data_IF_795955787503
#
_entry.id   IF_795955787503
#
_cell.length_a   1.000
_cell.length_b   1.000
_cell.length_c   1.000
_cell.angle_alpha   90.00
_cell.angle_beta   90.00
_cell.angle_gamma   90.00
#
_symmetry.space_group_name_H-M   'P 1'
#
loop_
_entity.id
_entity.type
_entity.pdbx_description
1 polymer ?
#
# COMPACT_ATOMS: atom_id res chain seq x y z
N UNK A 1 13.75 -9.10 3.91
CA UNK A 1 12.36 -10.02 5.20
C UNK A 1 12.50 -9.70 6.29
N UNK A 2 11.70 -9.31 7.07
CA UNK A 2 12.11 -9.26 8.47
C UNK A 2 12.59 -10.25 9.09
N UNK A 3 13.96 -10.31 9.30
CA UNK A 3 14.84 -11.05 10.14
C UNK A 3 14.14 -11.41 11.67
N UNK A 4 13.72 -10.13 12.32
CA UNK A 4 13.22 -10.03 13.64
C UNK A 4 11.09 -10.64 13.60
N UNK A 5 11.03 -11.24 12.08
CA UNK A 5 9.69 -11.74 12.47
C UNK A 5 9.19 -12.59 13.64
N UNK A 6 10.00 -13.37 14.37
CA UNK A 6 9.88 -14.19 15.30
C UNK A 6 9.34 -13.70 16.53
N UNK A 7 9.86 -12.38 16.69
CA UNK A 7 8.80 -11.41 17.68
C UNK A 7 7.77 -11.25 17.43
N UNK A 8 7.21 -11.23 16.27
CA UNK A 8 5.43 -11.43 16.11
C UNK A 8 4.80 -12.03 16.73
N UNK A 9 3.67 -12.11 17.20
CA UNK A 9 3.14 -13.74 17.54
C UNK A 9 1.43 -13.63 16.03
N UNK A 10 1.29 -14.99 15.93
CA UNK A 10 0.75 -15.12 14.41
C UNK A 10 -0.58 -15.93 14.99
N UNK A 11 -2.18 -15.57 15.61
CA UNK A 11 -2.89 -15.95 16.55
C UNK A 11 -3.65 -17.74 15.69
N UNK A 12 -3.38 -17.93 14.38
CA UNK A 12 -4.01 -18.84 13.15
C UNK A 12 -2.60 -19.66 12.77
N UNK A 13 -1.29 -19.29 13.33
CA UNK A 13 -0.41 -20.22 12.96
C UNK A 13 -0.24 -20.02 11.18
N UNK A 14 0.17 -21.42 10.63
CA UNK A 14 0.58 -21.41 9.46
C UNK A 14 -0.86 -21.48 8.76
N UNK A 15 -2.56 -21.52 9.34
CA UNK A 15 -3.82 -21.62 8.84
C UNK A 15 -4.15 -20.17 8.37
N UNK A 16 -4.20 -20.78 6.64
CA UNK A 16 -4.67 -19.48 5.55
C UNK A 16 -6.12 -20.26 5.04
N UNK A 17 -7.15 -18.80 4.41
CA UNK A 17 -8.19 -19.30 3.99
C UNK A 17 -7.76 -19.33 2.55
N UNK A 18 -8.17 -20.75 1.97
CA UNK A 18 -8.37 -21.11 0.45
C UNK A 18 -8.49 -19.91 -0.39
N UNK A 19 -8.17 -19.56 -1.88
CA UNK A 19 -8.95 -18.63 -2.49
C UNK A 19 -10.55 -18.98 -2.94
N UNK A 20 -11.59 -17.76 -2.64
CA UNK A 20 -13.15 -18.50 -2.78
C UNK A 20 -13.74 -18.71 -1.42
N UNK A 21 -12.81 -18.86 -0.33
CA UNK A 21 -13.25 -19.26 1.22
C UNK A 21 -13.31 -17.66 2.02
N UNK A 22 -13.51 -18.25 3.10
CA UNK A 22 -13.42 -17.01 4.38
C UNK A 22 -13.50 -17.63 5.36
N UNK A 23 -12.40 -17.10 6.36
CA UNK A 23 -11.87 -17.28 7.95
C UNK A 23 -12.49 -16.52 8.94
N UNK A 24 -12.94 -16.94 9.76
CA UNK A 24 -13.37 -15.77 11.05
C UNK A 24 -12.05 -15.46 11.51
N UNK A 25 -11.62 -13.74 11.67
CA UNK A 25 -10.43 -13.72 12.48
C UNK A 25 -10.86 -13.47 13.89
N UNK A 26 -12.00 -12.16 13.44
CA UNK A 26 -12.70 -11.58 15.10
C UNK A 26 -13.64 -11.81 14.77
N UNK A 27 -14.33 -11.69 15.75
CA UNK A 27 -16.21 -12.08 15.58
C UNK A 27 -17.04 -10.76 14.84
N UNK A 28 -17.15 -11.11 13.45
CA UNK A 28 -17.94 -10.63 12.77
C UNK A 28 -16.97 -9.86 11.38
N UNK A 29 -15.98 -10.88 11.53
CA UNK A 29 -14.43 -10.03 10.77
C UNK A 29 -13.92 -11.25 10.35
N UNK A 30 -13.79 -11.38 8.79
CA UNK A 30 -13.72 -12.55 8.22
C UNK A 30 -12.66 -12.22 7.12
N UNK A 31 -11.12 -13.15 7.38
CA UNK A 31 -10.15 -12.83 6.01
C UNK A 31 -10.24 -13.98 4.94
N UNK A 32 -10.52 -13.25 3.36
CA UNK A 32 -10.05 -13.78 2.48
C UNK A 32 -8.87 -13.90 1.83
N UNK A 33 -8.47 -14.25 1.15
CA UNK A 33 -6.98 -14.39 0.56
C UNK A 33 -7.41 -14.51 -1.25
N UNK A 34 -6.73 -13.84 -1.66
CA UNK A 34 -6.67 -13.89 -3.09
C UNK A 34 -4.89 -13.56 -3.95
N UNK A 35 -5.30 -14.97 -4.84
CA UNK A 35 -3.54 -14.85 -5.69
C UNK A 35 -3.29 -13.62 -6.40
N UNK A 36 -1.85 -13.41 -6.51
CA UNK A 36 -1.59 -12.31 -7.25
C UNK A 36 -0.51 -12.70 -8.19
N UNK A 37 -0.62 -12.26 -9.45
CA UNK A 37 0.75 -12.88 -10.30
C UNK A 37 1.43 -11.94 -10.05
N UNK A 38 2.45 -11.70 -9.06
CA UNK A 38 3.59 -11.53 -8.74
C UNK A 38 4.39 -11.43 -7.83
N UNK A 39 5.56 -11.52 -7.24
CA UNK A 39 6.22 -11.96 -6.40
C UNK A 39 5.70 -11.41 -5.03
N UNK A 40 4.95 -10.87 -4.99
CA UNK A 40 4.31 -10.49 -4.07
C UNK A 40 2.82 -11.58 -4.27
N UNK A 41 2.67 -12.54 -3.56
CA UNK A 41 1.80 -13.79 -4.16
C UNK A 41 0.23 -13.95 -4.19
N UNK A 42 0.21 -12.82 -2.96
CA UNK A 42 -1.14 -12.72 -2.68
C UNK A 42 -1.61 -11.90 -2.08
N UNK A 43 -2.95 -11.07 -1.87
CA UNK A 43 -3.46 -9.95 -0.97
C UNK A 43 -4.37 -10.84 0.06
N UNK A 44 -4.57 -10.15 1.26
CA UNK A 44 -5.45 -10.42 2.18
C UNK A 44 -6.72 -9.67 1.90
N UNK A 45 -8.09 -9.79 1.79
CA UNK A 45 -8.77 -8.96 1.97
C UNK A 45 -9.84 -9.28 2.93
N UNK A 46 -11.16 -8.31 3.39
CA UNK A 46 -11.42 -8.22 4.57
C UNK A 46 -13.03 -8.47 4.22
N UNK A 47 -13.81 -9.03 5.16
CA UNK A 47 -15.14 -9.38 5.12
C UNK A 47 -15.69 -9.09 6.79
N UNK A 48 -16.42 -8.12 6.51
CA UNK A 48 -17.49 -7.55 8.13
C UNK A 48 -18.72 -7.72 7.98
N UNK A 49 -19.02 -8.69 8.80
CA UNK A 49 -20.71 -8.55 9.26
C UNK A 49 -21.39 -7.10 9.63
N UNK A 50 -22.13 -6.80 8.93
CA UNK A 50 -22.64 -5.32 8.72
C UNK A 50 -23.92 -5.24 8.97
N UNK A 51 -24.90 -3.89 9.36
CA UNK A 51 -26.03 -3.52 9.01
C UNK A 51 -26.33 -2.11 8.56
N UNK A 52 -27.10 -1.78 7.77
CA UNK A 52 -27.30 -0.36 7.25
C UNK A 52 -28.96 0.01 7.25
N UNK A 53 -29.49 0.70 7.93
CA UNK A 53 -31.02 1.00 7.48
C UNK A 53 -31.25 0.06 8.31
N UNK A 54 -31.34 -1.06 9.06
CA UNK A 54 -32.00 -2.02 9.45
C UNK A 54 -32.07 -3.40 8.43
N UNK A 55 -30.74 -3.27 7.21
CA UNK A 55 -30.70 -4.47 6.48
C UNK A 55 -29.20 -4.95 7.26
N UNK A 56 -29.90 -6.10 7.38
CA UNK A 56 -28.14 -6.73 7.29
C UNK A 56 -27.41 -7.31 6.16
N UNK A 57 -26.30 -7.65 6.62
CA UNK A 57 -25.20 -8.19 4.79
C UNK A 57 -23.95 -7.88 5.30
N UNK A 58 -23.05 -7.02 4.41
CA UNK A 58 -21.41 -7.68 4.62
C UNK A 58 -20.93 -5.92 3.63
N UNK A 59 -20.25 -5.74 4.64
CA UNK A 59 -18.80 -4.53 4.20
C UNK A 59 -17.60 -5.27 3.66
N UNK A 60 -17.12 -4.85 2.38
CA UNK A 60 -16.00 -5.68 1.94
C UNK A 60 -14.69 -4.26 1.99
N UNK A 61 -13.43 -4.64 2.55
CA UNK A 61 -12.79 -3.99 2.62
C UNK A 61 -11.62 -4.55 1.50
N UNK A 62 -11.34 -3.88 0.39
CA UNK A 62 -9.87 -3.90 -0.46
C UNK A 62 -10.79 -5.28 -1.64
N UNK A 63 -10.41 -5.04 -2.74
CA UNK A 63 -11.25 -5.56 -3.95
C UNK A 63 -10.51 -7.04 -4.89
N UNK A 64 -8.54 -6.68 -5.24
CA UNK A 64 -7.64 -7.56 -5.49
C UNK A 64 -7.69 -6.50 -6.82
N UNK A 65 -6.90 -7.32 -7.67
CA UNK A 65 -6.74 -6.45 -8.91
C UNK A 65 -8.06 -6.98 -9.99
N UNK A 66 -8.22 -6.52 -11.27
CA UNK A 66 -8.95 -7.01 -12.25
C UNK A 66 -8.44 -8.03 -13.18
N UNK A 67 -8.91 -9.38 -12.51
CA UNK A 67 -8.58 -10.26 -13.67
C UNK A 67 -9.92 -11.59 -13.57
N UNK A 68 -10.10 -12.25 -14.38
CA UNK A 68 -10.84 -13.27 -14.15
C UNK A 68 -10.66 -14.58 -13.24
N UNK A 69 -9.90 -14.61 -13.02
CA UNK A 69 -9.43 -15.95 -11.75
C UNK A 69 -9.99 -15.02 -10.02
N UNK A 70 -9.61 -13.48 -9.80
CA UNK A 70 -10.17 -12.90 -8.65
C UNK A 70 -11.66 -12.51 -9.14
N UNK A 71 -12.28 -12.23 -10.17
CA UNK A 71 -13.91 -12.46 -9.94
C UNK A 71 -14.29 -13.62 -10.08
N UNK A 72 -13.61 -14.89 -10.50
CA UNK A 72 -14.40 -16.42 -10.15
C UNK A 72 -14.21 -16.72 -8.75
N UNK A 73 -13.39 -15.93 -8.17
CA UNK A 73 -12.87 -15.82 -6.61
C UNK A 73 -14.25 -15.35 -5.56
N UNK A 74 -14.53 -14.21 -6.43
CA UNK A 74 -15.37 -13.27 -5.56
C UNK A 74 -17.10 -13.87 -5.64
N UNK A 75 -17.01 -14.70 -7.38
CA UNK A 75 -18.54 -15.11 -7.26
C UNK A 75 -18.28 -16.63 -6.76
N UNK A 76 -17.62 -16.97 -6.27
CA UNK A 76 -17.41 -18.11 -5.24
C UNK A 76 -18.08 -17.90 -3.60
N UNK A 77 -17.34 -16.86 -3.67
CA UNK A 77 -17.47 -16.07 -2.19
C UNK A 77 -19.28 -15.59 -2.12
N UNK A 78 -19.75 -15.11 -2.92
CA UNK A 78 -20.78 -14.32 -3.27
C UNK A 78 -21.76 -15.33 -3.21
N UNK A 79 -21.47 -16.72 -3.84
CA UNK A 79 -22.83 -18.37 -3.67
C UNK A 79 -22.56 -18.93 -2.56
N UNK A 80 -21.49 -19.05 -1.80
CA UNK A 80 -21.38 -19.89 -0.70
C UNK A 80 -21.17 -19.14 0.35
N UNK A 81 -20.22 -18.07 0.59
CA UNK A 81 -19.84 -17.88 2.06
C UNK A 81 -20.65 -16.23 3.11
N UNK A 82 -21.24 -15.60 1.85
CA UNK A 82 -22.10 -14.71 2.34
C UNK A 82 -23.37 -14.52 3.19
N UNK A 83 -23.94 -16.30 2.90
CA UNK A 83 -25.17 -16.90 4.11
C UNK A 83 -26.57 -15.95 3.37
N UNK A 84 -26.83 -15.97 2.04
CA UNK A 84 -27.85 -15.13 1.18
C UNK A 84 -28.01 -14.06 1.95
N UNK A 85 -26.59 -12.76 2.10
CA UNK A 85 -27.22 -11.42 2.37
C UNK A 85 -25.91 -10.56 1.63
N UNK A 86 -26.58 -9.62 1.39
CA UNK A 86 -26.30 -8.56 0.42
C UNK A 86 -24.79 -7.72 0.60
N UNK A 87 -24.04 -7.41 0.07
CA UNK A 87 -23.11 -6.50 0.22
C UNK A 87 -23.83 -5.38 0.08
N UNK A 88 -23.42 -4.16 1.35
CA UNK A 88 -24.23 -3.36 1.91
C UNK A 88 -23.01 -1.99 1.14
N UNK A 89 -21.83 -2.45 1.35
CA UNK A 89 -20.78 -1.20 0.90
C UNK A 89 -19.29 -1.93 0.49
N UNK A 90 -18.86 -1.20 -0.35
CA UNK A 90 -16.99 -1.62 -0.98
C UNK A 90 -16.05 -0.42 -0.33
N UNK A 91 -15.53 -0.65 0.64
CA UNK A 91 -14.46 -0.16 1.34
C UNK A 91 -12.92 -0.04 1.10
N UNK A 92 -12.62 0.71 0.60
CA UNK A 92 -10.60 0.43 -0.29
C UNK A 92 -9.62 1.38 0.44
N UNK A 93 -8.88 0.94 1.22
CA UNK A 93 -7.85 1.46 1.90
C UNK A 93 -6.99 2.86 1.12
N UNK A 94 -6.79 2.00 -0.03
CA UNK A 94 -6.02 2.67 -0.91
C UNK A 94 -5.82 2.55 -2.65
N UNK A 95 -4.92 3.23 -3.49
CA UNK A 95 -4.92 3.61 -4.79
C UNK A 95 -4.37 2.02 -5.25
N UNK A 96 -3.84 1.29 -4.56
CA UNK A 96 -3.02 0.62 -5.58
C UNK A 96 -4.20 -0.80 -6.23
N UNK A 97 -3.03 -1.30 -7.11
CA UNK A 97 -4.08 -2.23 -7.88
C UNK A 97 -4.91 -3.35 -7.11
N UNK A 98 -4.39 -3.73 -6.64
CA UNK A 98 -4.72 -5.01 -6.10
C UNK A 98 -5.62 -4.68 -4.48
N UNK A 99 -5.83 -3.54 -4.56
CA UNK A 99 -6.58 -2.98 -3.32
C UNK A 99 -8.18 -2.61 -4.11
N UNK A 100 -7.81 -2.08 -5.01
CA UNK A 100 -9.00 -1.06 -5.64
C UNK A 100 -9.15 -1.78 -6.69
N UNK A 101 -8.45 -2.64 -7.82
CA UNK A 101 -8.93 -2.62 -9.02
C UNK A 101 -10.01 -3.65 -9.28
N UNK A 102 -10.70 -4.33 -8.73
CA UNK A 102 -12.35 -4.72 -8.51
C UNK A 102 -13.39 -3.69 -8.44
N UNK A 103 -12.86 -2.87 -7.48
CA UNK A 103 -14.05 -1.85 -7.01
C UNK A 103 -14.81 -1.37 -8.13
N UNK A 104 -14.65 -1.06 -9.21
CA UNK A 104 -16.44 -0.85 -10.20
C UNK A 104 -16.82 -2.29 -10.13
N UNK A 105 -15.79 -3.14 -10.28
CA UNK A 105 -17.65 -4.34 -10.46
C UNK A 105 -17.74 -4.92 -9.73
N UNK A 106 -17.32 -5.10 -8.26
CA UNK A 106 -18.18 -5.30 -7.19
C UNK A 106 -18.83 -3.97 -7.18
N UNK A 107 -18.66 -2.43 -6.77
CA UNK A 107 -19.90 -1.51 -6.51
C UNK A 107 -20.91 -1.83 -7.83
N UNK A 108 -20.86 -1.94 -8.54
CA UNK A 108 -21.83 -2.23 -9.67
C UNK A 108 -22.75 -3.87 -9.38
N UNK A 109 -22.07 -4.58 -9.22
CA UNK A 109 -23.05 -6.06 -9.00
C UNK A 109 -23.57 -6.11 -7.61
N UNK A 110 -23.08 -5.05 -6.70
CA UNK A 110 -23.74 -4.69 -5.65
C UNK A 110 -24.82 -3.93 -5.36
N UNK A 111 -24.69 -2.88 -6.79
CA UNK A 111 -25.33 -1.32 -6.41
C UNK A 111 -25.52 -0.94 -5.35
N UNK A 112 -23.80 -0.67 -4.69
CA UNK A 112 -22.95 0.48 -3.97
C UNK A 112 -22.14 1.29 -4.00
N UNK A 113 -22.28 2.13 -3.45
CA UNK A 113 -21.46 3.71 -3.39
C UNK A 113 -20.08 2.49 -2.58
N UNK A 114 -18.69 3.00 -3.30
CA UNK A 114 -17.24 3.20 -3.12
C UNK A 114 -17.14 4.18 -1.76
N UNK A 115 -16.22 3.84 -0.88
CA UNK A 115 -15.74 4.45 0.26
C UNK A 115 -14.55 4.27 0.24
N UNK A 116 -13.54 5.65 0.16
CA UNK A 116 -12.36 6.36 -0.08
C UNK A 116 -11.68 7.34 0.35
N UNK A 117 -10.87 7.15 0.84
CA UNK A 117 -9.86 8.69 0.62
C UNK A 117 -9.91 9.49 -0.83
N UNK A 118 -9.87 10.88 -0.30
CA UNK A 118 -9.94 11.70 -1.27
C UNK A 118 -8.78 11.38 -2.62
N UNK A 119 -7.45 11.57 -1.60
CA UNK A 119 -5.96 11.60 -2.63
C UNK A 119 -6.42 10.34 -3.02
N UNK A 120 -6.66 9.17 -2.47
CA UNK A 120 -6.55 8.14 -3.07
C UNK A 120 -7.19 7.80 -4.27
N UNK A 121 -8.68 8.08 -4.01
CA UNK A 121 -9.42 8.22 -5.30
C UNK A 121 -9.30 8.71 -6.45
N UNK A 122 -8.87 10.04 -6.27
CA UNK A 122 -8.45 10.89 -7.61
C UNK A 122 -6.59 10.42 -7.86
N UNK A 123 -6.35 9.52 -7.22
CA UNK A 123 -5.07 9.18 -8.01
C UNK A 123 -5.26 7.77 -8.75
N UNK A 124 -6.51 6.87 -8.02
CA UNK A 124 -6.38 5.82 -8.97
C UNK A 124 -7.27 6.45 -10.39
N UNK A 125 -8.33 7.22 -9.95
CA UNK A 125 -9.40 8.03 -11.36
C UNK A 125 -8.27 8.58 -12.52
N UNK A 126 -7.09 8.81 -12.14
CA UNK A 126 -6.11 9.37 -13.04
C UNK A 126 -5.53 8.29 -13.83
N UNK A 127 -4.97 7.38 -12.78
CA UNK A 127 -4.10 6.56 -13.20
C UNK A 127 -4.45 5.59 -14.67
N UNK A 128 -5.99 4.99 -14.01
CA UNK A 128 -7.38 4.41 -14.68
C UNK A 128 -7.61 5.15 -15.83
N UNK A 129 -7.73 6.69 -16.11
CA UNK A 129 -7.95 7.36 -17.43
C UNK A 129 -6.87 7.03 -18.36
N UNK A 130 -5.42 6.60 -18.21
CA UNK A 130 -4.84 5.59 -18.99
C UNK A 130 -4.06 7.32 -19.65
N UNK A 131 -3.76 8.44 -18.92
CA UNK A 131 -3.30 9.80 -19.14
C UNK A 131 -1.32 9.83 -19.27
N UNK A 132 -1.07 8.16 -18.64
CA UNK A 132 0.51 8.14 -18.57
C UNK A 132 0.90 9.04 -17.64
N UNK A 133 -0.19 9.30 -17.05
CA UNK A 133 0.64 10.42 -15.53
C UNK A 133 0.51 9.18 -14.63
N UNK A 134 1.23 9.17 -13.67
CA UNK A 134 1.14 7.82 -12.24
C UNK A 134 2.46 7.24 -12.16
N UNK A 135 2.63 7.12 -10.91
CA UNK A 135 3.83 6.26 -10.05
C UNK A 135 4.22 4.67 -11.09
N UNK A 136 5.10 4.45 -11.60
CA UNK A 136 5.65 3.08 -12.37
C UNK A 136 5.01 3.29 -14.07
N UNK A 137 4.06 4.48 -14.12
CA UNK A 137 3.22 4.00 -15.74
C UNK A 137 4.11 3.93 -16.61
N UNK A 138 5.13 4.08 -16.62
CA UNK A 138 5.79 3.96 -17.98
C UNK A 138 6.27 5.87 -18.97
N UNK A 139 6.42 4.99 -20.22
CA UNK A 139 6.36 6.26 -21.39
C UNK A 139 7.36 7.34 -21.14
N UNK A 140 7.65 8.35 -21.60
CA UNK A 140 8.62 9.56 -21.82
C UNK A 140 8.71 10.04 -20.80
N UNK A 141 7.37 10.24 -19.87
CA UNK A 141 8.21 11.02 -18.29
C UNK A 141 8.80 10.03 -17.38
N UNK A 142 8.09 9.05 -17.18
CA UNK A 142 9.23 8.09 -16.40
C UNK A 142 10.18 7.75 -16.51
N UNK A 143 10.71 7.58 -18.01
CA UNK A 143 12.06 7.07 -18.26
C UNK A 143 12.97 8.92 -17.95
N UNK A 144 12.57 9.64 -18.13
CA UNK A 144 12.97 10.71 -18.39
C UNK A 144 13.21 11.27 -16.22
N UNK A 145 12.08 10.79 -15.91
CA UNK A 145 12.43 10.66 -14.27
C UNK A 145 13.59 9.88 -13.94
N UNK A 146 13.56 8.74 -14.40
CA UNK A 146 14.60 7.65 -14.06
C UNK A 146 16.22 8.25 -14.71
N UNK A 147 16.28 8.76 -15.56
CA UNK A 147 17.29 9.07 -16.55
C UNK A 147 17.76 9.91 -15.24
N UNK A 148 17.30 11.22 -14.75
CA UNK A 148 17.15 12.33 -13.97
C UNK A 148 18.34 12.01 -12.62
N UNK A 149 17.44 10.66 -12.57
CA UNK A 149 18.26 9.62 -11.03
C UNK A 149 18.79 8.46 -11.20
N UNK A 150 19.81 8.60 -12.34
CA UNK A 150 20.85 7.85 -12.25
C UNK A 150 20.63 6.20 -13.13
N UNK A 151 19.05 6.26 -14.04
CA UNK A 151 19.27 5.10 -14.79
C UNK A 151 19.78 5.39 -16.43
N UNK A 152 21.09 5.10 -16.41
CA UNK A 152 21.67 5.63 -17.85
C UNK A 152 21.50 4.53 -18.95
N UNK A 153 20.91 3.35 -18.38
CA UNK A 153 21.28 2.15 -19.36
C UNK A 153 20.30 2.10 -20.62
N UNK A 154 20.99 2.74 -21.86
CA UNK A 154 19.82 2.98 -22.68
C UNK A 154 18.56 1.84 -23.56
N UNK A 155 19.23 0.55 -22.80
CA UNK A 155 18.02 -0.71 -23.12
C UNK A 155 16.36 -0.40 -21.87
N UNK A 156 16.90 -0.31 -20.53
CA UNK A 156 15.97 -0.05 -20.16
C UNK A 156 15.48 1.56 -19.99
N UNK A 157 15.84 2.40 -20.43
CA UNK A 157 15.44 3.90 -20.55
C UNK A 157 14.71 3.42 -22.06
N UNK A 158 14.54 2.86 -23.13
CA UNK A 158 13.99 2.49 -24.33
C UNK A 158 12.88 1.62 -23.85
N UNK A 159 12.72 0.74 -23.13
CA UNK A 159 12.05 -0.08 -22.52
C UNK A 159 10.51 0.73 -21.65
N UNK A 160 11.57 1.35 -20.87
CA UNK A 160 10.49 2.49 -20.14
C UNK A 160 9.96 3.06 -21.25
N UNK A 161 10.59 4.05 -21.89
CA UNK A 161 9.67 4.93 -22.98
C UNK A 161 8.51 4.15 -23.64
N UNK A 162 8.99 2.72 -24.05
CA UNK A 162 7.87 1.71 -25.22
C UNK A 162 6.60 1.27 -23.67
N UNK A 163 7.00 1.51 -22.18
CA UNK A 163 6.10 0.56 -21.91
C UNK A 163 4.69 1.73 -21.37
N UNK A 164 3.79 1.11 -21.56
CA UNK A 164 2.19 1.05 -21.27
C UNK A 164 2.60 1.12 -19.86
N UNK A 165 1.23 2.63 -19.22
CA UNK A 165 0.69 1.90 -18.07
C UNK A 165 0.03 0.66 -17.59
N UNK A 166 0.54 0.19 -17.33
CA UNK A 166 -0.78 -1.15 -16.67
C UNK A 166 -1.37 -1.18 -16.02
N UNK A 167 -1.42 -0.11 -14.89
CA UNK A 167 -2.78 0.29 -14.11
C UNK A 167 -3.86 0.28 -14.45
N UNK A 168 -4.27 0.83 -16.01
CA UNK A 168 -5.77 0.91 -16.90
C UNK A 168 -6.09 -0.25 -16.77
N UNK A 169 -5.00 -1.67 -17.31
CA UNK A 169 -5.49 -2.86 -17.01
C UNK A 169 -5.56 -3.81 -15.72
N UNK A 170 -5.34 -3.35 -14.98
CA UNK A 170 -6.04 -3.81 -13.49
C UNK A 170 -6.61 -3.00 -12.42
N UNK A 171 -6.91 -1.80 -13.19
CA UNK A 171 -8.01 -0.57 -12.53
C UNK A 171 -8.14 -0.36 -13.87
N UNK A 172 -9.21 -0.75 -14.57
CA UNK A 172 -10.09 -0.61 -15.81
C UNK A 172 -10.80 0.49 -15.45
N UNK A 173 -11.82 0.80 -14.67
CA UNK A 173 -12.62 2.02 -14.24
C UNK A 173 -12.38 1.58 -12.38
N UNK A 174 -13.35 3.30 -11.79
CA UNK A 174 -13.80 3.31 -10.80
C UNK A 174 -15.49 3.80 -10.79
N UNK A 175 -15.96 3.60 -10.06
CA UNK A 175 -17.43 4.44 -9.56
C UNK A 175 -17.16 5.60 -9.35
N UNK A 176 -18.13 6.48 -10.16
CA UNK A 176 -18.27 7.67 -10.23
C UNK A 176 -18.40 8.68 -9.49
N UNK A 177 -19.21 8.05 -8.44
CA UNK A 177 -19.12 8.60 -7.15
C UNK A 177 -18.73 7.67 -6.08
N UNK A 178 -18.00 7.87 -4.79
CA UNK A 178 -17.81 7.69 -3.75
C UNK A 178 -17.98 8.44 -2.48
N UNK A 179 -18.26 7.90 -1.07
CA UNK A 179 -17.99 8.33 -0.07
C UNK A 179 -16.95 8.78 0.72
N UNK A 180 -16.58 9.59 0.82
CA UNK A 180 -15.04 10.15 1.06
C UNK A 180 -15.16 9.46 2.61
N UNK A 181 -13.69 8.97 2.79
CA UNK A 181 -12.99 8.54 4.32
C UNK A 181 -12.45 9.80 4.42
N UNK A 182 -12.08 10.54 5.67
CA UNK A 182 -11.19 11.09 6.52
C UNK A 182 -10.11 10.74 7.66
N UNK A 183 -9.45 11.32 8.34
CA UNK A 183 -9.08 10.91 9.22
C UNK A 183 -9.51 11.09 10.59
N UNK A 184 -9.87 10.33 11.33
CA UNK A 184 -10.44 10.34 12.27
C UNK A 184 -11.79 10.03 12.55
N UNK A 185 -12.40 10.07 11.39
CA UNK A 185 -13.91 9.75 11.03
C UNK A 185 -14.42 8.29 11.23
N UNK A 186 -15.39 8.55 12.41
CA UNK A 186 -16.15 6.31 12.74
C UNK A 186 -17.61 6.34 11.62
N UNK A 187 -16.71 4.94 11.46
CA UNK A 187 -17.43 4.16 10.21
C UNK A 187 -18.27 3.48 11.42
N UNK A 188 -19.78 3.18 11.15
CA UNK A 188 -20.46 2.20 11.60
C UNK A 188 -20.24 0.83 10.68
N UNK A 189 -19.93 -0.49 11.46
CA UNK A 189 -19.65 -1.32 10.24
C UNK A 189 -20.16 -2.64 11.44
N UNK A 190 -21.23 -3.01 11.14
CA UNK A 190 -21.62 -4.06 12.43
C UNK A 190 -22.66 -3.81 13.11
N UNK A 191 -23.84 -5.24 12.89
CA UNK A 191 -25.08 -5.19 13.18
C UNK A 191 -25.30 -4.68 14.95
N UNK A 192 -24.22 -4.95 16.07
CA UNK A 192 -24.01 -4.88 17.39
C UNK A 192 -24.00 -3.40 17.40
N UNK A 193 -24.47 -2.59 18.22
CA UNK A 193 -24.13 -1.01 17.93
C UNK A 193 -22.74 -0.77 19.22
N UNK A 194 -22.74 -1.45 20.07
CA UNK A 194 -21.66 -1.72 20.81
C UNK A 194 -19.99 -1.88 20.39
N UNK A 195 -20.34 -2.63 19.11
CA UNK A 195 -19.48 -2.78 18.48
C UNK A 195 -18.76 -2.52 17.22
N UNK A 196 -20.13 -1.93 16.60
CA UNK A 196 -19.99 -1.46 15.12
C UNK A 196 -18.88 -0.41 15.13
N UNK A 197 -18.13 0.59 16.38
CA UNK A 197 -17.59 1.51 15.69
C UNK A 197 -15.77 1.38 14.86
N UNK A 198 -15.89 1.45 13.59
CA UNK A 198 -14.44 1.79 13.38
C UNK A 198 -13.97 3.46 12.87
N UNK A 199 -12.77 3.26 13.55
CA UNK A 199 -12.06 4.64 13.61
C UNK A 199 -11.10 4.92 12.43
N UNK A 200 -11.68 5.77 11.59
CA UNK A 200 -10.08 5.88 10.24
C UNK A 200 -8.92 6.47 11.07
N UNK A 201 -7.92 5.75 10.06
CA UNK A 201 -6.52 6.58 10.83
C UNK A 201 -6.00 6.76 9.69
N UNK A 202 -6.14 7.83 8.87
CA UNK A 202 -5.21 8.18 7.98
C UNK A 202 -3.42 8.26 7.51
N UNK A 203 -2.75 7.34 6.85
CA UNK A 203 -1.57 7.48 6.46
C UNK A 203 -0.41 7.73 5.42
N UNK A 204 0.24 7.97 5.40
CA UNK A 204 0.96 8.92 4.14
C UNK A 204 2.50 8.25 3.81
N UNK A 205 2.48 8.61 2.50
CA UNK A 205 3.99 7.81 1.98
C UNK A 205 3.99 7.15 1.24
N UNK A 206 3.41 5.76 1.73
CA UNK A 206 3.10 4.92 0.93
C UNK A 206 2.15 5.14 -0.34
N UNK A 207 0.93 5.75 -0.29
CA UNK A 207 0.00 6.16 -0.82
C UNK A 207 -0.56 7.48 -0.34
N UNK A 208 -1.43 8.45 -1.57
CA UNK A 208 -1.12 9.43 -0.98
C UNK A 208 -1.99 9.74 0.37
N UNK A 209 -3.11 9.20 0.46
CA UNK A 209 -4.33 8.97 1.90
C UNK A 209 -4.50 7.92 2.21
N UNK A 210 -3.45 6.52 2.57
CA UNK A 210 -3.93 5.69 2.63
C UNK A 210 -4.95 5.67 4.28
N UNK A 211 -5.89 4.70 4.17
CA UNK A 211 -6.76 4.53 5.24
C UNK A 211 -6.74 3.40 6.04
N UNK A 212 -6.45 3.33 7.22
CA UNK A 212 -6.89 2.36 8.37
C UNK A 212 -7.97 2.26 8.95
N UNK A 213 -8.25 1.15 9.47
CA UNK A 213 -9.58 0.83 10.04
C UNK A 213 -9.19 0.13 11.47
N UNK A 214 -9.51 1.14 12.63
CA UNK A 214 -9.44 0.47 13.97
C UNK A 214 -11.08 0.50 15.11
N UNK A 215 -11.08 -0.82 15.00
CA UNK A 215 -12.26 -0.71 15.76
C UNK A 215 -11.54 -0.99 17.63
N UNK A 216 -12.11 -0.33 18.42
CA UNK A 216 -11.78 -0.11 19.41
C UNK A 216 -12.20 -1.34 20.86
N UNK A 217 -13.72 -1.49 20.23
CA UNK A 217 -14.24 -2.63 21.37
C UNK A 217 -13.98 -4.26 20.59
N UNK A 218 -13.44 -4.49 20.02
CA UNK A 218 -12.81 -5.60 19.21
C UNK A 218 -11.21 -5.64 19.38
N UNK A 219 -10.54 -4.83 19.48
CA UNK A 219 -9.68 -4.41 19.33
C UNK A 219 -9.22 -5.22 18.32
N UNK A 220 -9.23 -4.61 17.04
CA UNK A 220 -8.84 -5.04 15.89
C UNK A 220 -8.60 -4.07 14.76
N UNK A 221 -7.64 -3.98 14.57
CA UNK A 221 -6.83 -3.01 13.13
C UNK A 221 -6.55 -3.71 12.01
N UNK A 222 -7.65 -3.41 11.04
CA UNK A 222 -7.25 -3.74 9.64
C UNK A 222 -5.98 -2.16 9.27
N UNK A 223 -4.71 -2.81 9.04
CA UNK A 223 -3.73 -1.78 8.74
C UNK A 223 -3.46 -1.54 6.96
N UNK A 224 -4.08 -2.29 6.24
CA UNK A 224 -3.82 -2.07 5.24
C UNK A 224 -1.95 -2.48 4.64
N UNK A 225 -1.52 -1.30 4.04
CA UNK A 225 -0.24 -1.58 3.61
C UNK A 225 0.34 -0.97 4.80
N UNK A 226 0.32 -0.04 5.40
CA UNK A 226 0.88 0.64 6.78
C UNK A 226 1.98 -0.19 7.45
N UNK A 227 1.27 -0.88 8.04
CA UNK A 227 2.09 -1.98 9.21
C UNK A 227 1.59 -3.38 8.38
N UNK A 228 2.82 -3.93 7.75
CA UNK A 228 3.18 -5.29 7.14
C UNK A 228 3.83 -6.32 8.19
N UNK A 229 4.09 -7.64 7.95
CA UNK A 229 4.72 -8.25 9.42
C UNK A 229 6.01 -8.37 9.11
N UNK A 230 6.30 -8.55 6.96
CA UNK A 230 6.76 -9.66 7.03
C UNK A 230 8.25 -8.58 5.87
N UNK A 231 7.36 -7.55 5.57
CA UNK A 231 8.31 -7.10 4.36
C UNK A 231 7.97 -5.44 4.78
N UNK A 232 8.74 -4.65 4.50
CA UNK A 232 9.02 -3.25 4.99
C UNK A 232 7.92 -2.60 3.63
N UNK A 233 6.85 -1.51 4.26
CA UNK A 233 5.92 -1.23 3.11
C UNK A 233 6.55 -0.05 2.05
N UNK A 234 6.72 -0.15 0.72
CA UNK A 234 6.96 0.63 -0.23
C UNK A 234 6.87 1.91 -0.30
N UNK A 235 7.95 2.44 -0.16
CA UNK A 235 8.02 3.52 0.05
C UNK A 235 8.54 4.94 -1.13
N UNK A 236 8.21 5.42 -1.88
CA UNK A 236 8.83 5.59 -3.26
C UNK A 236 8.68 7.00 -3.49
N UNK A 237 9.26 7.84 -3.87
CA UNK A 237 9.21 9.41 -4.78
C UNK A 237 9.04 9.13 -6.60
N UNK A 238 7.90 9.46 -6.85
CA UNK A 238 7.32 9.03 -8.51
C UNK A 238 7.54 10.42 -9.13
N UNK A 239 7.48 10.34 -10.38
CA UNK A 239 7.59 11.36 -10.87
C UNK A 239 6.69 12.32 -11.42
N UNK A 240 5.61 12.12 -10.80
CA UNK A 240 3.88 12.83 -10.31
C UNK A 240 4.52 14.08 -9.31
N UNK A 241 5.35 13.59 -8.38
CA UNK A 241 6.13 14.49 -6.81
C UNK A 241 7.08 14.41 -6.99
N UNK A 242 8.28 14.56 -7.67
CA UNK A 242 9.81 14.54 -7.52
C UNK A 242 10.28 15.16 -6.73
N UNK A 243 10.00 16.33 -6.10
CA UNK A 243 10.84 16.06 -4.67
C UNK A 243 9.72 15.89 -3.38
N UNK A 244 8.87 15.43 -3.66
CA UNK A 244 8.18 14.63 -2.10
C UNK A 244 9.04 13.96 -1.43
N UNK A 245 8.72 14.13 -0.10
CA UNK A 245 9.18 13.40 0.90
C UNK A 245 8.29 12.17 1.54
N UNK A 246 8.49 11.16 0.98
CA UNK A 246 7.06 10.46 1.03
C UNK A 246 7.90 9.21 2.22
N UNK A 247 8.66 9.07 2.37
CA UNK A 247 9.34 8.79 3.76
C UNK A 247 9.31 9.18 5.38
N UNK A 248 9.85 10.37 5.29
CA UNK A 248 9.04 11.08 6.57
C UNK A 248 7.37 11.04 6.93
N UNK A 249 6.92 11.27 5.45
CA UNK A 249 5.67 11.71 5.94
C UNK A 249 5.39 9.27 6.56
N UNK A 250 5.88 8.85 5.80
CA UNK A 250 5.50 7.23 6.63
C UNK A 250 5.81 6.66 8.12
N UNK A 251 7.09 7.76 8.41
CA UNK A 251 7.42 7.72 9.47
C UNK A 251 6.37 8.66 10.50
N UNK A 252 6.06 9.35 10.13
CA UNK A 252 4.82 10.45 11.01
C UNK A 252 3.95 9.49 10.73
N UNK A 253 3.47 9.05 9.82
CA UNK A 253 1.89 8.02 10.24
C UNK A 253 1.68 7.21 10.86
N UNK A 254 3.37 6.34 11.29
CA UNK A 254 3.60 5.41 11.63
C UNK A 254 3.82 5.77 13.43
N UNK A 255 3.52 7.15 13.59
CA UNK A 255 3.34 7.61 15.10
C UNK A 255 1.83 7.58 15.22
N UNK A 256 1.05 7.66 14.73
CA UNK A 256 -0.43 7.29 15.18
C UNK A 256 -1.11 6.03 15.52
N UNK A 257 -0.33 5.36 15.29
CA UNK A 257 -0.94 3.89 15.86
C UNK A 257 -0.04 3.73 17.26
N UNK A 258 0.43 4.41 17.68
CA UNK A 258 1.22 4.40 18.79
C UNK A 258 0.15 4.58 20.31
N UNK A 259 -0.47 4.87 20.12
CA UNK A 259 -1.52 5.07 21.26
C UNK A 259 -2.75 3.90 21.19
N UNK A 260 -2.70 3.02 20.16
CA UNK A 260 -3.42 1.45 20.26
C UNK A 260 -2.79 0.48 21.01
N UNK A 261 -4.08 0.17 21.58
CA UNK A 261 -3.39 -1.15 22.61
C UNK A 261 -2.11 -2.28 22.07
N UNK A 262 -1.57 -2.90 23.03
CA UNK A 262 -0.54 -3.64 22.55
C UNK A 262 -1.26 -4.60 21.99
N UNK A 263 -1.93 -5.33 22.36
CA UNK A 263 -2.12 -6.59 21.93
C UNK A 263 -3.59 -6.40 20.66
N UNK A 264 -3.55 -5.36 20.39
CA UNK A 264 -4.42 -5.04 19.40
C UNK A 264 -3.86 -6.73 18.10
N UNK A 265 -5.08 -7.01 17.37
CA UNK A 265 -5.01 -8.07 16.09
C UNK A 265 -4.70 -6.96 14.98
N UNK A 266 -3.82 -7.25 14.25
CA UNK A 266 -3.35 -6.62 13.21
C UNK A 266 -3.85 -7.26 11.72
N UNK A 267 -4.81 -6.36 10.74
CA UNK A 267 -4.73 -7.93 10.01
C UNK A 267 -4.26 -6.58 8.59
N UNK A 268 -3.11 -7.18 8.08
CA UNK A 268 -2.02 -6.54 7.18
C UNK A 268 -2.77 -7.16 5.73
N UNK A 269 -2.67 -5.89 4.47
CA UNK A 269 -3.23 -6.99 3.25
C UNK A 269 -1.94 -7.79 3.11
N UNK A 270 -0.84 -8.30 2.98
CA UNK A 270 -0.17 -9.10 2.69
C UNK A 270 0.25 -9.58 4.30
N UNK A 271 1.22 -10.73 4.00
CA UNK A 271 1.25 -11.58 4.73
C UNK A 271 0.10 -12.58 5.96
N UNK A 272 0.28 -12.50 6.91
CA UNK A 272 -1.15 -13.46 8.29
C UNK A 272 -1.29 -12.16 9.00
N UNK A 273 -2.00 -12.33 9.87
CA UNK A 273 -3.16 -11.71 10.86
C UNK A 273 -2.05 -11.79 12.04
N UNK A 274 -1.62 -10.55 12.86
CA UNK A 274 -0.55 -10.95 13.96
C UNK A 274 -0.81 -9.57 14.75
N UNK A 275 -0.10 -10.21 15.84
CA UNK A 275 0.00 -9.10 17.47
C UNK A 275 1.21 -8.80 17.79
N UNK A 276 1.43 -7.70 18.43
CA UNK A 276 2.78 -7.00 18.74
C UNK A 276 2.73 -5.81 17.76
N UNK A 277 1.95 -5.03 18.06
CA UNK A 277 1.72 -4.20 16.70
C UNK A 277 3.24 -2.92 17.02
N UNK A 278 3.79 -2.62 18.22
CA UNK A 278 4.67 -1.90 18.39
C UNK A 278 5.94 -1.87 18.23
N UNK A 279 6.08 -3.81 18.38
CA UNK A 279 7.25 -4.16 18.60
C UNK A 279 7.76 -4.17 16.46
N UNK A 280 6.43 -4.10 15.68
CA UNK A 280 6.51 -4.05 14.52
C UNK A 280 6.97 -2.79 14.05
N UNK A 281 6.20 -1.90 14.72
CA UNK A 281 6.45 -0.03 14.24
C UNK A 281 7.97 0.28 14.69
N UNK A 282 8.44 -0.49 15.73
CA UNK A 282 9.97 -0.04 16.33
C UNK A 282 10.95 -0.60 15.35
N UNK A 283 10.56 -2.38 14.49
CA UNK A 283 10.94 -2.72 13.76
C UNK A 283 11.28 -2.35 12.37
N UNK A 284 10.16 -1.32 11.91
CA UNK A 284 9.76 -0.52 10.55
C UNK A 284 10.90 0.89 10.44
N UNK A 285 10.76 1.39 11.97
CA UNK A 285 11.33 2.71 12.28
C UNK A 285 12.97 1.96 12.06
N UNK A 286 13.75 1.52 13.02
CA UNK A 286 15.10 0.84 12.61
C UNK A 286 15.62 0.45 11.46
N UNK A 287 14.47 0.05 10.93
CA UNK A 287 15.45 -0.66 9.17
C UNK A 287 15.35 0.98 8.67
N UNK A 288 14.44 1.33 8.78
CA UNK A 288 14.75 2.88 7.94
C UNK A 288 15.89 3.72 8.25
N UNK A 289 16.12 3.75 9.95
CA UNK A 289 17.01 4.13 10.64
C UNK A 289 18.76 3.81 9.74
N UNK A 290 18.84 2.41 9.48
CA UNK A 290 19.75 2.06 8.75
C UNK A 290 20.23 2.12 7.94
N UNK A 291 19.12 2.17 6.96
CA UNK A 291 19.11 2.81 5.18
C UNK A 291 19.49 4.10 5.36
N UNK A 292 18.58 4.61 6.31
CA UNK A 292 18.88 6.55 6.36
C UNK A 292 20.85 6.31 6.45
N UNK A 293 21.50 6.21 7.05
CA UNK A 293 22.43 5.88 8.11
C UNK A 293 23.40 5.26 6.74
N UNK A 294 23.17 3.97 6.23
CA UNK A 294 23.73 3.50 5.04
C UNK A 294 24.35 4.41 3.62
N UNK A 295 22.84 5.22 3.61
CA UNK A 295 22.58 6.26 2.15
C UNK A 295 23.66 7.81 2.73
N UNK A 296 23.36 8.09 3.59
CA UNK A 296 24.29 9.18 4.26
C UNK A 296 26.07 8.82 3.99
N UNK A 297 26.04 7.58 4.84
CA UNK A 297 27.45 7.35 4.33
C UNK A 297 27.89 7.34 3.10
N UNK A 298 27.53 6.81 1.94
CA UNK A 298 27.62 6.55 0.87
C UNK A 298 27.90 7.90 -0.05
N UNK A 299 27.20 9.14 0.33
CA UNK A 299 27.26 10.31 0.25
C UNK A 299 28.14 11.16 0.72
N UNK A 300 28.69 10.40 1.78
CA UNK A 300 29.76 11.01 2.31
C UNK A 300 31.11 11.23 1.58
N UNK A 301 31.05 9.48 1.02
CA UNK A 301 32.42 9.48 0.40
C UNK A 301 32.37 9.88 -1.12
N UNK A 302 31.30 9.64 -2.00
CA UNK A 302 31.19 10.38 -3.45
C UNK A 302 29.66 11.10 -3.18
N UNK A 303 29.62 11.92 -4.24
CA UNK A 303 28.45 12.89 -4.96
C UNK A 303 27.62 11.08 -5.51
N UNK A 304 26.64 10.82 -4.92
CA UNK A 304 25.58 9.71 -5.42
C UNK A 304 23.88 10.06 -5.78
N UNK A 305 23.63 9.15 -6.94
CA UNK A 305 22.38 9.49 -7.39
C UNK A 305 21.35 8.07 -6.82
N UNK A 306 20.05 8.08 -7.28
CA UNK A 306 19.41 7.35 -6.47
C UNK A 306 20.24 5.90 -6.76
N UNK A 307 20.11 5.47 -8.60
CA UNK A 307 20.54 3.96 -8.63
C UNK A 307 21.93 3.84 -7.94
N UNK A 308 22.54 4.91 -7.96
CA UNK A 308 23.69 4.71 -6.89
C UNK A 308 23.29 3.39 -5.68
N UNK A 309 22.02 4.17 -5.06
CA UNK A 309 21.98 3.87 -3.72
C UNK A 309 21.09 2.45 -3.82
N UNK A 310 20.87 1.88 -4.55
CA UNK A 310 20.14 1.06 -4.59
C UNK A 310 21.14 -0.30 -4.17
N UNK A 311 22.22 0.05 -4.61
CA UNK A 311 23.20 -1.10 -4.55
C UNK A 311 23.87 -1.15 -2.86
N UNK A 312 23.29 -0.08 -2.57
CA UNK A 312 24.06 0.27 -1.02
C UNK A 312 22.59 -0.48 -0.24
N UNK A 313 21.69 0.26 -0.46
CA UNK A 313 20.67 -0.80 0.59
C UNK A 313 19.72 -1.62 0.03
N UNK A 314 20.27 -2.71 -1.21
CA UNK A 314 19.20 -3.56 -1.50
C UNK A 314 20.67 -4.18 -1.74
N UNK A 315 20.35 -5.81 -1.69
CA UNK A 315 21.36 -6.54 -1.59
C UNK A 315 21.26 -7.79 -2.69
N UNK A 316 20.49 -7.91 -3.62
CA UNK A 316 19.82 -8.45 -4.83
C UNK A 316 19.80 -7.83 -6.26
N UNK A 317 19.51 -8.54 -7.24
CA UNK A 317 19.66 -8.26 -8.85
C UNK A 317 17.95 -8.29 -8.94
N UNK A 318 17.87 -6.76 -9.90
CA UNK A 318 16.39 -6.72 -10.37
C UNK A 318 16.12 -6.74 -11.13
N UNK A 319 14.98 -7.11 -11.78
CA UNK A 319 14.32 -6.66 -13.29
C UNK A 319 14.35 -5.21 -13.33
N UNK A 320 13.73 -4.87 -14.59
CA UNK A 320 13.74 -3.44 -14.95
C UNK A 320 12.19 -2.90 -13.82
N UNK A 321 11.01 -3.73 -14.12
CA UNK A 321 9.77 -3.55 -13.20
C UNK A 321 10.36 -3.48 -11.62
N UNK A 322 10.92 -4.30 -11.04
CA UNK A 322 11.91 -4.30 -9.33
C UNK A 322 12.61 -3.12 -9.48
N UNK A 323 13.09 -2.82 -10.43
CA UNK A 323 14.21 -1.63 -10.39
C UNK A 323 14.09 -0.05 -10.33
N UNK A 324 12.61 0.05 -11.26
CA UNK A 324 11.65 1.21 -10.52
C UNK A 324 11.37 1.79 -9.44
N UNK A 325 10.69 0.28 -8.54
CA UNK A 325 10.56 0.44 -7.25
C UNK A 325 11.34 0.46 -6.37
N UNK A 326 13.01 -0.46 -6.74
CA UNK A 326 13.80 -0.16 -5.87
C UNK A 326 14.62 1.71 -6.05
N UNK A 327 14.90 2.13 -7.63
CA UNK A 327 14.84 3.46 -7.28
C UNK A 327 14.35 4.38 -6.66
N UNK A 328 12.57 4.81 -6.86
CA UNK A 328 12.17 4.82 -6.26
C UNK A 328 12.11 5.45 -4.65
N UNK A 329 12.65 4.36 -4.03
CA UNK A 329 13.24 3.97 -2.26
C UNK A 329 14.48 4.68 -2.30
N UNK A 330 15.22 4.13 -3.02
CA UNK A 330 16.23 4.96 -3.10
C UNK A 330 16.43 6.11 -2.83
N UNK A 331 15.79 6.64 -3.85
CA UNK A 331 15.20 8.09 -3.75
C UNK A 331 14.72 8.74 -2.75
N UNK A 332 13.67 8.13 -2.21
CA UNK A 332 12.81 8.24 -0.67
C UNK A 332 14.14 8.58 0.09
N UNK A 333 14.79 7.74 0.25
CA UNK A 333 15.82 7.81 1.79
C UNK A 333 17.12 9.21 1.08
N UNK A 334 17.31 9.41 0.13
CA UNK A 334 17.85 10.49 -0.14
C UNK A 334 17.49 11.78 0.19
N UNK A 335 15.70 11.92 -0.37
CA UNK A 335 15.11 12.61 -0.11
C UNK A 335 14.98 13.22 1.43
N UNK A 336 14.48 12.28 2.08
CA UNK A 336 14.52 12.58 3.32
C UNK A 336 16.10 13.11 4.52
N UNK A 337 16.76 12.59 3.93
CA UNK A 337 18.06 13.49 4.18
C UNK A 337 18.62 14.44 3.80
N UNK A 338 17.68 15.02 2.24
CA UNK A 338 17.94 15.97 1.61
C UNK A 338 17.27 17.14 2.57
N UNK A 339 16.11 17.28 2.63
CA UNK A 339 14.86 17.67 3.46
C UNK A 339 15.71 18.24 4.78
N UNK A 340 15.79 16.87 5.41
CA UNK A 340 16.91 17.31 6.39
C UNK A 340 17.71 18.47 6.63
N UNK A 341 18.23 18.58 5.38
CA UNK A 341 19.65 19.38 5.53
C UNK A 341 20.65 18.11 5.93
N UNK A 342 20.74 17.28 5.40
CA UNK A 342 22.10 16.49 5.97
C UNK A 342 22.49 16.12 4.61
N UNK A 343 22.08 16.15 3.32
CA UNK A 343 22.51 16.30 2.11
C UNK A 343 22.14 17.28 1.24
N UNK A 344 23.02 17.59 0.14
CA UNK A 344 22.53 18.56 -0.65
C UNK A 344 22.39 18.08 -1.64
N UNK A 345 21.59 18.44 -2.83
CA UNK A 345 21.18 17.91 -4.25
C UNK A 345 21.85 18.82 -4.77
N UNK A 346 22.68 18.41 -6.04
CA UNK A 346 23.48 18.93 -6.67
C UNK A 346 23.13 18.18 -8.39
N UNK A 347 23.03 18.87 -9.45
CA UNK A 347 22.79 18.85 -10.74
C UNK A 347 24.32 18.71 -11.79
N UNK A 348 24.57 17.67 -12.18
CA UNK A 348 25.69 17.44 -13.06
C UNK A 348 25.42 17.93 -14.19
N UNK A 349 26.47 18.35 -15.29
CA UNK A 349 26.72 18.55 -16.54
C UNK A 349 25.70 17.74 -17.25
N UNK A 350 25.96 16.36 -17.07
CA UNK A 350 25.61 15.32 -17.39
C UNK A 350 23.63 15.70 -17.21
N UNK A 351 23.49 16.38 -16.94
CA UNK A 351 21.86 16.18 -16.23
C UNK A 351 21.33 15.40 -15.24
N UNK A 352 22.13 15.04 -14.81
CA UNK A 352 21.89 13.62 -13.70
C UNK A 352 22.22 14.37 -11.95
N UNK A 353 20.83 13.67 -11.08
CA UNK A 353 20.76 14.74 -9.82
C UNK A 353 21.40 13.43 -9.01
N UNK A 354 22.24 14.45 -8.28
CA UNK A 354 22.84 13.49 -7.43
C UNK A 354 22.88 14.47 -5.71
N UNK A 355 23.15 13.40 -4.96
CA UNK A 355 23.36 14.27 -3.48
C UNK A 355 24.72 13.72 -2.80
N UNK A 356 24.81 14.91 -1.86
CA UNK A 356 26.16 14.73 -1.49
C UNK A 356 26.08 15.12 0.11
N UNK A 357 27.24 14.85 0.98
CA UNK A 357 27.01 15.38 2.42
C UNK A 357 26.87 17.39 2.01
N UNK A 358 25.67 17.12 3.20
CA UNK A 358 26.11 18.95 3.36
C UNK A 358 27.50 19.21 4.28
N UNK A 359 28.14 20.31 4.38
CA UNK A 359 29.26 20.69 4.70
C UNK A 359 29.28 21.23 6.39
#
# INVERSE_FOLDING_TARGET
>A
MNALEHQLQYPFGETMPEPGTRQEVAPGVYWLRMPLPFALDHINLWLLRDRIDGRDGWTIVDCGITNDTIKAHWETIFANELEGLPVLRVLVTHCHPDHVGLAHWLCKHWDVRLWMSLGDYMSARVMAGGSGVGSNAGGAFAASHFARHGMVDPDNLEKLRARKSYYPSLVPDLPTQYRRLMDGDTVKIGADPATASWRVITGYGHAPEHVALFNPATNVLISGDMVLPRISTNVSVFDMEPEANPLQLYLDSLGKYEGLPKDVLILPSHGRPFRNLHTRINQLREHHVDRLAETLAACAEKPCNAHDIVSVIFRRQFDIHQLTFAIGEALAHLHALWHRGELVRVVGDDGVIRFKKAG
#
